data_IF_426013749112
#
_entry.id   IF_426013749112
#
_cell.length_a   1.000
_cell.length_b   1.000
_cell.length_c   1.000
_cell.angle_alpha   90.00
_cell.angle_beta   90.00
_cell.angle_gamma   90.00
#
_symmetry.space_group_name_H-M   'P 1'
#
loop_
_entity.id
_entity.type
_entity.pdbx_description
1 polymer ?
#
# COMPACT_ATOMS: atom_id res chain seq x y z
N UNK A 1 -0.68 -26.17 -12.34
CA UNK A 1 -0.68 -26.32 -11.02
C UNK A 1 1.11 -25.57 -10.56
N UNK A 2 1.93 -25.99 -11.02
CA UNK A 2 3.35 -25.53 -11.25
C UNK A 2 2.98 -23.87 -11.38
N UNK A 3 2.45 -23.25 -12.46
CA UNK A 3 2.22 -21.95 -12.55
C UNK A 3 1.72 -21.19 -11.34
N UNK A 4 1.11 -22.17 -10.50
CA UNK A 4 0.13 -21.49 -9.01
C UNK A 4 1.15 -21.25 -7.87
N UNK A 5 2.41 -22.57 -8.05
CA UNK A 5 3.47 -22.67 -7.04
C UNK A 5 4.37 -21.58 -7.62
N UNK A 6 4.76 -21.58 -8.30
CA UNK A 6 5.65 -20.22 -8.99
C UNK A 6 5.46 -19.10 -8.30
N UNK A 7 4.32 -18.55 -8.56
CA UNK A 7 3.34 -17.29 -8.11
C UNK A 7 3.61 -17.29 -6.80
N UNK A 8 3.38 -18.52 -6.20
CA UNK A 8 3.52 -18.35 -4.63
C UNK A 8 4.86 -17.79 -4.36
N UNK A 9 5.81 -18.75 -4.69
CA UNK A 9 7.40 -18.65 -4.16
C UNK A 9 7.62 -17.06 -4.41
N UNK A 10 7.27 -16.60 -5.77
CA UNK A 10 7.20 -15.36 -5.85
C UNK A 10 7.21 -14.05 -5.43
N UNK A 11 5.81 -14.35 -5.49
CA UNK A 11 4.94 -13.85 -3.99
C UNK A 11 5.91 -13.56 -2.57
N UNK A 12 6.47 -14.90 -2.15
CA UNK A 12 7.03 -14.62 -1.13
C UNK A 12 7.93 -14.11 -1.02
N UNK A 13 9.13 -14.23 -2.17
CA UNK A 13 10.32 -13.76 -2.38
C UNK A 13 10.60 -12.13 -2.79
N UNK A 14 9.25 -11.72 -3.41
CA UNK A 14 9.20 -10.01 -3.44
C UNK A 14 9.40 -9.75 -2.13
N UNK A 15 7.90 -9.89 -1.30
CA UNK A 15 7.60 -9.50 -0.18
C UNK A 15 8.74 -9.19 1.10
N UNK A 16 9.58 -10.69 1.24
CA UNK A 16 10.78 -10.95 2.39
C UNK A 16 11.62 -9.81 1.36
N UNK A 17 12.35 -9.83 0.21
CA UNK A 17 13.24 -8.72 -0.29
C UNK A 17 12.58 -7.20 0.02
N UNK A 18 11.32 -6.93 -0.06
CA UNK A 18 10.81 -5.56 0.06
C UNK A 18 10.74 -5.33 1.64
N UNK A 19 10.06 -6.27 2.72
CA UNK A 19 10.42 -5.87 3.80
C UNK A 19 11.81 -5.82 4.22
N UNK A 20 12.76 -6.31 3.89
CA UNK A 20 14.31 -6.14 4.25
C UNK A 20 15.04 -4.76 3.60
N UNK A 21 15.00 -4.57 2.19
CA UNK A 21 15.09 -3.24 1.88
C UNK A 21 14.16 -1.86 1.84
N UNK A 22 13.42 -1.82 2.23
CA UNK A 22 12.08 -0.87 2.44
C UNK A 22 11.79 -0.37 3.65
N UNK A 23 12.25 0.45 4.43
CA UNK A 23 11.35 1.14 5.53
C UNK A 23 10.15 1.07 4.98
N UNK A 24 9.28 2.30 4.29
CA UNK A 24 8.08 2.21 3.80
C UNK A 24 7.09 0.89 3.97
N UNK A 25 7.58 -0.12 3.39
CA UNK A 25 7.06 -1.15 3.25
C UNK A 25 6.71 -1.89 4.70
N UNK A 26 7.59 -1.64 5.71
CA UNK A 26 7.92 -2.00 6.61
C UNK A 26 6.73 -1.28 7.93
N UNK A 27 6.57 -0.15 7.51
CA UNK A 27 5.68 0.53 7.79
C UNK A 27 4.10 0.48 7.57
N UNK A 28 4.10 0.32 6.44
CA UNK A 28 2.73 -0.22 5.96
C UNK A 28 2.22 -1.34 6.33
N UNK A 29 3.57 -2.58 6.76
CA UNK A 29 3.03 -3.91 7.38
C UNK A 29 2.17 -3.58 9.01
N UNK A 30 2.95 -2.52 9.49
CA UNK A 30 2.73 -2.09 10.60
C UNK A 30 0.94 -1.53 10.73
N UNK A 31 1.14 -0.78 10.00
CA UNK A 31 -0.11 -0.11 9.67
C UNK A 31 -1.92 -0.66 9.30
N UNK A 32 -1.04 -1.97 8.14
CA UNK A 32 -1.94 -2.90 8.14
C UNK A 32 -2.44 -3.53 9.30
N UNK A 33 -1.41 -4.14 10.15
CA UNK A 33 -1.80 -5.14 11.73
C UNK A 33 -2.44 -4.12 12.49
N UNK A 34 -2.35 -2.90 12.36
CA UNK A 34 -2.93 -2.14 13.86
C UNK A 34 -4.28 -2.06 12.99
N UNK A 35 -4.40 -2.43 11.67
CA UNK A 35 -5.89 -1.54 11.04
C UNK A 35 -7.01 -2.88 10.93
N UNK A 36 -6.46 -4.16 10.93
CA UNK A 36 -7.20 -5.63 11.63
C UNK A 36 -7.83 -4.69 12.93
N UNK A 37 -7.32 -4.63 13.62
CA UNK A 37 -8.58 -4.63 15.34
C UNK A 37 -9.04 -3.44 14.81
N UNK A 38 -8.21 -2.22 14.52
CA UNK A 38 -9.07 -0.73 14.53
C UNK A 38 -10.36 -0.79 13.79
N UNK A 39 -10.13 -1.33 12.69
CA UNK A 39 -11.40 -1.39 11.70
C UNK A 39 -12.86 -2.61 12.09
N UNK A 40 -12.14 -3.30 12.99
CA UNK A 40 -13.22 -3.97 13.91
C UNK A 40 -14.31 -2.96 14.46
N UNK A 41 -13.22 -2.17 15.17
CA UNK A 41 -13.51 -1.26 16.21
C UNK A 41 -14.73 -0.18 15.98
N UNK A 42 -13.77 0.56 15.07
CA UNK A 42 -14.49 1.36 14.27
C UNK A 42 -15.83 1.65 13.31
N UNK A 43 -15.52 0.18 12.61
CA UNK A 43 -16.81 -0.12 11.39
C UNK A 43 -17.93 -0.42 12.09
N UNK A 44 -19.44 0.47 11.46
CA UNK A 44 -20.16 0.11 12.06
C UNK A 44 -21.09 -0.89 11.70
N UNK A 45 -20.20 -1.30 10.61
CA UNK A 45 -20.83 -3.00 9.67
C UNK A 45 -19.69 -3.32 9.27
N UNK A 46 -20.21 -4.71 9.02
CA UNK A 46 -18.98 -5.51 8.72
C UNK A 46 -18.17 -5.37 7.16
N UNK A 47 -18.91 -5.02 6.52
CA UNK A 47 -18.28 -4.48 5.31
C UNK A 47 -17.78 -3.04 5.42
N UNK A 48 -18.12 -1.88 6.19
CA UNK A 48 -17.38 -0.92 6.48
C UNK A 48 -15.90 -1.25 6.68
N UNK A 49 -16.06 -2.55 8.06
CA UNK A 49 -14.69 -2.75 8.47
C UNK A 49 -13.72 -3.59 7.41
N UNK A 50 -14.37 -3.87 6.49
CA UNK A 50 -13.47 -4.63 5.20
C UNK A 50 -12.71 -3.90 4.43
N UNK A 51 -13.74 -2.92 4.13
CA UNK A 51 -13.46 -1.50 3.59
C UNK A 51 -12.02 -0.78 3.76
N UNK A 52 -12.04 -0.29 5.43
CA UNK A 52 -11.36 -0.30 5.69
C UNK A 52 -9.76 -0.83 5.90
N UNK A 53 -9.77 -1.91 5.91
CA UNK A 53 -8.44 -2.96 5.82
C UNK A 53 -7.77 -3.05 4.75
N UNK A 54 -9.45 -3.25 3.34
CA UNK A 54 -8.87 -2.98 2.18
C UNK A 54 -8.09 -2.15 1.37
N UNK A 55 -8.79 -0.51 2.38
CA UNK A 55 -7.83 0.72 1.29
C UNK A 55 -6.82 0.84 2.28
N UNK A 56 -5.88 0.35 3.04
CA UNK A 56 -4.59 -0.27 3.94
C UNK A 56 -4.01 -0.89 3.28
N UNK A 57 -4.46 -2.06 2.85
CA UNK A 57 -3.92 -3.24 2.10
C UNK A 57 -3.38 -2.73 0.36
N UNK A 58 -4.79 -1.75 0.01
CA UNK A 58 -4.33 -1.21 -1.08
C UNK A 58 -3.35 -0.39 -1.38
N UNK A 59 -2.95 0.80 -0.13
CA UNK A 59 -1.87 1.70 -0.23
C UNK A 59 -0.43 0.46 -0.37
N UNK A 60 -0.60 -0.57 0.66
CA UNK A 60 0.89 -1.43 0.33
C UNK A 60 0.94 -2.15 -0.87
N UNK A 61 -0.14 -2.48 -1.74
CA UNK A 61 0.19 -2.68 -3.07
C UNK A 61 0.49 -1.68 -4.36
N UNK A 62 -0.04 -0.38 -3.67
CA UNK A 62 0.72 0.83 -4.37
C UNK A 62 2.14 1.43 -3.86
N UNK A 63 2.77 1.06 -2.58
CA UNK A 63 4.01 1.02 -2.12
C UNK A 63 5.25 0.13 -2.81
N UNK A 64 4.63 -1.02 -3.12
CA UNK A 64 5.32 -2.19 -3.49
C UNK A 64 5.74 -2.34 -5.23
N UNK A 65 4.18 -1.24 -5.67
CA UNK A 65 4.43 -1.38 -7.30
C UNK A 65 5.32 -0.02 -7.25
N UNK A 66 5.68 0.93 -6.52
CA UNK A 66 5.81 1.94 -6.75
C UNK A 66 7.55 1.71 -6.34
N UNK A 67 8.11 1.32 -5.07
CA UNK A 67 9.16 0.60 -5.02
C UNK A 67 9.87 -0.12 -6.26
N UNK A 68 9.09 -1.07 -6.54
CA UNK A 68 10.02 -1.67 -7.84
C UNK A 68 9.55 -0.78 -9.04
N UNK A 69 8.92 -0.11 -9.25
CA UNK A 69 9.71 1.19 -10.61
C UNK A 69 10.67 2.39 -10.02
N UNK A 70 10.78 2.72 -8.76
CA UNK A 70 12.25 3.00 -8.16
C UNK A 70 13.34 2.36 -8.68
N UNK A 71 13.31 0.75 -8.25
CA UNK A 71 14.58 -0.29 -8.18
C UNK A 71 14.49 0.22 -9.78
N UNK A 72 13.77 -0.51 -10.43
CA UNK A 72 13.92 -0.28 -11.80
C UNK A 72 14.55 0.75 -12.48
N UNK A 73 13.70 1.94 -12.24
CA UNK A 73 14.73 3.02 -12.78
C UNK A 73 15.89 3.38 -12.12
N UNK A 74 16.55 3.25 -11.23
CA UNK A 74 17.61 3.13 -10.80
C UNK A 74 18.44 2.09 -11.87
N UNK A 75 18.20 1.09 -12.10
CA UNK A 75 18.94 -0.01 -12.66
C UNK A 75 19.12 0.45 -13.94
N UNK A 76 18.20 1.60 -14.44
CA UNK A 76 18.36 2.38 -15.85
C UNK A 76 19.58 3.72 -15.77
N UNK A 77 19.43 4.36 -14.39
CA UNK A 77 20.52 5.29 -14.83
C UNK A 77 20.69 5.92 -13.50
N UNK A 78 21.42 6.63 -12.64
CA UNK A 78 21.47 6.96 -10.94
C UNK A 78 22.01 8.42 -11.66
N UNK A 79 21.79 8.87 -13.12
CA UNK A 79 22.06 10.04 -13.50
C UNK A 79 20.86 11.06 -13.26
N UNK A 80 21.12 12.11 -13.58
CA UNK A 80 19.90 13.08 -13.47
C UNK A 80 19.12 13.40 -14.92
N UNK A 81 18.07 12.15 -15.40
CA UNK A 81 17.60 12.32 -16.50
C UNK A 81 15.76 12.79 -16.35
N UNK A 82 15.36 13.60 -16.48
CA UNK A 82 14.18 14.52 -16.59
C UNK A 82 13.06 13.52 -16.95
N UNK A 83 13.18 12.52 -18.00
CA UNK A 83 12.15 11.63 -18.16
C UNK A 83 11.86 10.29 -16.65
N UNK A 84 12.94 9.50 -16.68
CA UNK A 84 12.81 9.17 -15.25
C UNK A 84 12.64 9.65 -14.21
N UNK A 85 13.12 11.09 -14.23
CA UNK A 85 12.20 11.59 -12.89
C UNK A 85 10.97 11.59 -12.63
N UNK A 86 10.40 11.74 -13.97
CA UNK A 86 8.96 11.98 -14.22
C UNK A 86 8.21 10.56 -13.86
N UNK A 87 8.88 9.03 -14.55
CA UNK A 87 8.46 8.23 -14.00
C UNK A 87 8.02 7.80 -12.39
N UNK A 88 9.14 8.15 -11.90
CA UNK A 88 9.24 8.58 -10.45
C UNK A 88 8.35 9.03 -9.49
N UNK A 89 8.08 10.43 -10.32
CA UNK A 89 6.95 11.14 -9.77
C UNK A 89 5.34 10.58 -9.74
N UNK A 90 5.69 9.96 -10.77
CA UNK A 90 4.15 9.75 -11.03
C UNK A 90 3.83 8.49 -10.35
N UNK A 91 4.82 7.58 -10.06
CA UNK A 91 4.85 6.24 -8.79
C UNK A 91 4.53 6.81 -7.56
N UNK A 92 5.10 8.19 -7.26
CA UNK A 92 4.81 8.72 -6.27
C UNK A 92 3.79 9.40 -6.23
N UNK A 93 2.91 9.79 -6.58
CA UNK A 93 1.55 10.47 -7.36
C UNK A 93 0.79 9.31 -6.68
N UNK A 94 0.83 7.89 -7.05
CA UNK A 94 0.35 6.99 -7.00
C UNK A 94 0.12 6.63 -5.58
N UNK A 95 0.91 6.64 -4.96
CA UNK A 95 1.22 6.48 -3.54
C UNK A 95 0.23 7.79 -2.74
N UNK A 96 0.07 8.85 -3.26
CA UNK A 96 -0.49 9.75 -2.45
C UNK A 96 -1.56 9.74 -2.81
N UNK A 97 -2.13 9.52 -3.78
CA UNK A 97 -3.82 8.99 -4.35
C UNK A 97 -4.42 8.11 -3.10
N UNK A 98 -3.43 6.74 -3.08
CA UNK A 98 -3.68 5.71 -2.27
C UNK A 98 -4.11 6.10 -0.82
N UNK A 99 -2.74 6.95 -0.30
CA UNK A 99 -2.97 7.60 0.91
C UNK A 99 -4.41 8.30 1.45
N UNK A 100 -4.32 9.44 0.67
CA UNK A 100 -6.19 10.22 0.25
C UNK A 100 -7.30 9.35 0.23
N UNK A 101 -7.10 8.10 -0.44
CA UNK A 101 -8.41 7.21 -0.46
C UNK A 101 -8.60 6.82 1.19
N UNK A 102 -6.85 5.85 1.58
CA UNK A 102 -7.38 5.45 2.60
C UNK A 102 -8.00 6.47 4.05
N UNK A 103 -7.63 7.71 3.79
CA UNK A 103 -8.19 8.73 4.29
C UNK A 103 -8.93 9.11 4.72
N UNK A 104 -9.63 9.23 3.53
CA UNK A 104 -11.03 9.54 3.13
C UNK A 104 -12.12 8.04 4.40
N UNK A 105 -11.80 7.19 3.14
CA UNK A 105 -12.56 5.91 4.36
C UNK A 105 -12.61 5.76 5.70
N UNK A 106 -11.07 6.10 6.26
CA UNK A 106 -11.38 6.07 7.20
C UNK A 106 -12.01 7.17 8.25
N UNK A 107 -11.53 8.75 7.62
CA UNK A 107 -12.24 9.66 8.09
C UNK A 107 -13.91 9.66 8.28
N UNK A 108 -13.92 9.05 7.00
CA UNK A 108 -15.82 8.88 7.25
C UNK A 108 -16.38 7.74 8.05
N UNK A 109 -15.81 6.79 8.09
CA UNK A 109 -15.80 5.59 9.04
C UNK A 109 -15.67 6.13 10.76
N UNK A 110 -14.82 6.97 10.90
CA UNK A 110 -14.89 7.20 12.05
C UNK A 110 -16.43 8.21 12.44
N UNK A 111 -16.47 9.35 11.63
CA UNK A 111 -17.62 9.78 11.69
C UNK A 111 -19.23 9.47 11.81
N UNK A 112 -19.12 8.14 11.12
CA UNK A 112 -20.47 7.40 10.85
C UNK A 112 -20.52 6.78 12.14
N UNK A 113 -18.89 6.57 12.98
CA UNK A 113 -19.04 5.54 14.31
C UNK A 113 -19.35 6.53 15.71
N UNK A 114 -19.42 7.96 15.22
CA UNK A 114 -19.79 8.87 16.26
C UNK A 114 -20.95 9.45 16.18
N UNK A 115 -21.56 9.17 15.45
CA UNK A 115 -22.86 9.85 14.89
C UNK A 115 -22.92 11.12 14.36
N UNK A 116 -21.84 11.78 14.10
CA UNK A 116 -21.88 13.12 12.95
C UNK A 116 -22.42 12.66 11.58
N UNK A 117 -22.32 11.42 11.40
CA UNK A 117 -23.29 11.19 9.94
C UNK A 117 -24.00 10.03 9.93
#
# INVERSE_FOLDING_TARGET
>A
MLRFWRATINTRNGLAFAIRSEAAIREELVALALALPLAWLIGVTTMRSVELVAVVALVLVVELLNTAIEKLADRLTTDHDPQIGRVKDMGSAAVGVALVMAGLFWLFAIAERIGVI
#
